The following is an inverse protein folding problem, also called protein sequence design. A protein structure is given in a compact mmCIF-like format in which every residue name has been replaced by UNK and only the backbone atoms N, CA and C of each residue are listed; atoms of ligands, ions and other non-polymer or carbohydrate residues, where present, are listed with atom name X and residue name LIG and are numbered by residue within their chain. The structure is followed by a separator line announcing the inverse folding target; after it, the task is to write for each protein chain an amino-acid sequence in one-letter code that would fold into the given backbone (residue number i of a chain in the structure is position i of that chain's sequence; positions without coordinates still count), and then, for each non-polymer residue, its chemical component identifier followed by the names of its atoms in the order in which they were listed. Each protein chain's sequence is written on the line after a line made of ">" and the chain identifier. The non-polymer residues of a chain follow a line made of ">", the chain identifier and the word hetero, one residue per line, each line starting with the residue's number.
data_IF_784154069268
#
_entry.id   IF_784154069268
#
_cell.length_a   1.000
_cell.length_b   1.000
_cell.length_c   1.000
_cell.angle_alpha   90.00
_cell.angle_beta   90.00
_cell.angle_gamma   90.00
#
_symmetry.space_group_name_H-M   'P 1'
#
loop_
_entity.id
_entity.type
_entity.pdbx_description
1 polymer ?
#
# COMPACT_ATOMS: atom_id res chain seq x y z
N UNK A 1 -0.62 49.99 -3.37
CA UNK A 1 -1.07 48.86 -2.33
C UNK A 1 -2.11 49.88 -1.52
N UNK A 2 -3.43 49.83 -2.16
CA UNK A 2 -4.07 49.88 -1.00
C UNK A 2 -4.90 49.60 -0.06
N UNK A 3 -5.04 50.07 1.33
CA UNK A 3 -5.46 49.40 2.76
C UNK A 3 -6.65 49.86 2.69
N UNK A 4 -7.61 48.51 3.03
CA UNK A 4 -9.35 48.81 3.76
C UNK A 4 -9.05 48.27 4.73
N UNK A 5 -10.08 49.34 5.50
CA UNK A 5 -11.00 48.74 7.34
C UNK A 5 -12.09 47.94 6.25
N UNK A 6 -11.87 46.68 6.90
CA UNK A 6 -13.62 45.91 6.73
C UNK A 6 -14.18 45.30 7.82
N UNK A 7 -15.65 45.79 8.11
CA UNK A 7 -16.12 45.30 9.08
C UNK A 7 -17.28 44.39 8.80
N UNK A 8 -18.12 43.49 9.18
CA UNK A 8 -19.02 42.85 8.89
C UNK A 8 -19.89 42.96 10.26
N UNK A 9 -21.25 43.92 9.73
CA UNK A 9 -22.30 44.15 10.62
C UNK A 9 -22.47 45.27 10.92
N UNK A 10 -21.45 46.22 11.19
CA UNK A 10 -21.25 47.95 11.02
C UNK A 10 -20.78 48.39 10.48
N UNK A 11 -20.95 49.08 10.04
CA UNK A 11 -20.90 50.60 9.19
C UNK A 11 -19.04 50.73 9.57
N UNK A 12 -18.59 51.23 8.58
CA UNK A 12 -16.93 51.77 9.06
C UNK A 12 -17.00 53.39 9.22
N UNK A 13 -17.93 53.74 9.19
CA UNK A 13 -18.12 55.24 9.25
C UNK A 13 -18.74 55.68 10.83
N UNK A 14 -19.70 54.75 11.47
CA UNK A 14 -19.95 54.47 12.68
C UNK A 14 -18.94 53.72 13.85
N UNK A 15 -18.09 53.01 13.27
CA UNK A 15 -16.85 53.10 14.02
C UNK A 15 -15.91 53.93 14.23
N UNK A 16 -15.67 54.72 13.10
CA UNK A 16 -14.81 56.13 12.77
C UNK A 16 -15.80 57.50 13.80
N UNK A 17 -16.64 57.28 14.24
CA UNK A 17 -17.04 58.41 14.60
C UNK A 17 -17.36 58.06 15.86
N UNK A 18 -17.34 56.96 16.77
CA UNK A 18 -16.92 56.50 18.24
C UNK A 18 -16.46 55.44 18.27
N UNK A 19 -14.87 55.18 18.27
CA UNK A 19 -13.82 54.03 18.42
C UNK A 19 -14.03 53.93 19.72
N UNK A 20 -14.04 54.59 21.00
CA UNK A 20 -14.52 53.83 22.15
C UNK A 20 -15.36 53.31 22.62
N UNK A 21 -16.54 52.47 21.84
CA UNK A 21 -17.04 52.09 22.13
C UNK A 21 -16.84 50.37 22.21
N UNK A 22 -17.46 49.83 23.83
CA UNK A 22 -17.04 48.27 23.66
C UNK A 22 -17.55 47.16 22.89
N UNK A 23 -18.50 47.69 22.35
CA UNK A 23 -19.42 46.85 21.43
C UNK A 23 -18.67 46.54 20.32
N UNK A 24 -17.74 47.32 19.93
CA UNK A 24 -16.49 46.93 18.50
C UNK A 24 -16.22 45.63 18.52
N UNK A 25 -15.74 45.37 19.96
CA UNK A 25 -15.16 43.93 20.03
C UNK A 25 -15.76 42.74 20.04
N UNK A 26 -17.29 43.04 19.66
CA UNK A 26 -18.01 41.63 18.99
C UNK A 26 -18.44 41.54 17.80
N UNK A 27 -18.01 42.65 16.65
CA UNK A 27 -17.83 42.27 15.19
C UNK A 27 -16.38 41.80 14.92
N UNK A 28 -16.59 41.26 13.65
CA UNK A 28 -15.28 41.09 12.82
C UNK A 28 -15.01 42.31 11.92
N UNK A 29 -13.90 42.96 12.33
CA UNK A 29 -13.51 44.27 11.62
C UNK A 29 -11.79 43.69 11.53
N UNK A 30 -11.72 44.20 10.25
CA UNK A 30 -10.19 43.65 9.71
C UNK A 30 -9.36 44.31 8.66
N UNK A 31 -8.26 45.23 8.55
CA UNK A 31 -7.33 45.03 7.87
C UNK A 31 -6.86 44.74 6.86
N UNK A 32 -7.57 44.58 5.25
CA UNK A 32 -7.72 43.71 4.34
C UNK A 32 -6.82 44.87 3.10
N UNK A 33 -5.94 44.50 2.64
CA UNK A 33 -5.45 44.97 1.30
C UNK A 33 -5.89 44.13 -0.08
N UNK A 34 -7.00 43.23 -0.02
CA UNK A 34 -7.78 42.75 -1.02
C UNK A 34 -9.06 43.66 -2.13
N UNK A 35 -9.54 42.87 -2.48
CA UNK A 35 -10.69 43.20 -3.44
C UNK A 35 -11.89 42.96 -2.63
N UNK A 36 -12.57 43.79 -2.35
CA UNK A 36 -14.07 43.38 -0.99
C UNK A 36 -15.46 43.64 -2.08
N UNK A 37 -16.04 42.33 -2.02
CA UNK A 37 -17.71 42.71 -2.04
C UNK A 37 -18.55 43.61 -1.07
N UNK A 38 -19.12 44.44 -1.56
CA UNK A 38 -19.58 45.91 -1.01
C UNK A 38 -20.72 45.18 0.24
N UNK A 39 -21.11 44.31 0.20
CA UNK A 39 -21.99 43.72 1.13
C UNK A 39 -22.04 42.24 1.37
N UNK A 40 -22.07 41.57 2.12
CA UNK A 40 -22.32 40.34 2.61
C UNK A 40 -23.30 39.10 1.43
N UNK A 41 -24.54 40.01 1.23
CA UNK A 41 -25.57 39.34 0.25
C UNK A 41 -24.29 38.74 -0.82
N UNK A 42 -23.79 39.79 -1.97
CA UNK A 42 -23.24 39.32 -2.63
C UNK A 42 -22.42 37.93 -2.83
N UNK A 43 -22.01 37.72 -1.26
CA UNK A 43 -21.78 36.11 -1.67
C UNK A 43 -22.48 35.01 -2.13
N UNK A 44 -24.10 35.44 -1.87
CA UNK A 44 -24.94 34.38 -1.98
C UNK A 44 -25.27 33.28 -1.27
N UNK A 45 -24.12 32.32 -1.35
CA UNK A 45 -24.01 30.83 -1.04
C UNK A 45 -22.52 30.42 -0.18
N UNK A 46 -22.66 30.13 0.62
CA UNK A 46 -20.95 29.39 1.63
C UNK A 46 -21.23 28.39 1.48
N UNK A 47 -19.99 27.19 1.46
CA UNK A 47 -19.88 25.96 1.65
C UNK A 47 -18.85 25.49 2.11
N UNK A 48 -18.76 25.00 3.20
CA UNK A 48 -17.69 24.10 3.86
C UNK A 48 -16.79 22.76 3.03
N UNK A 49 -15.80 23.04 2.74
CA UNK A 49 -14.97 21.89 1.49
C UNK A 49 -14.64 21.32 2.58
N UNK A 50 -13.68 21.34 3.51
CA UNK A 50 -12.73 20.62 4.42
C UNK A 50 -12.48 21.73 5.57
N UNK A 51 -12.69 20.66 6.64
CA UNK A 51 -11.61 20.91 8.09
C UNK A 51 -10.37 19.96 8.11
N UNK A 52 -9.11 20.84 8.43
CA UNK A 52 -8.11 19.91 8.86
C UNK A 52 -6.80 20.33 9.68
N UNK A 53 -6.84 19.52 10.73
CA UNK A 53 -5.60 19.96 11.65
C UNK A 53 -4.03 20.62 11.52
N UNK A 54 -3.55 21.17 11.30
CA UNK A 54 -2.07 21.29 10.68
C UNK A 54 -1.46 20.97 11.97
N UNK A 55 -1.54 21.69 12.96
CA UNK A 55 -0.72 21.34 13.88
C UNK A 55 -2.15 21.48 15.78
N UNK A 56 -1.13 21.56 17.19
CA UNK A 56 -2.21 21.70 18.19
C UNK A 56 -2.51 23.38 18.32
N UNK A 57 -3.82 22.83 17.88
CA UNK A 57 -4.66 24.61 17.94
C UNK A 57 -4.38 24.82 16.87
N UNK A 58 -3.69 24.73 15.60
CA UNK A 58 -4.47 25.28 14.51
C UNK A 58 -5.28 24.56 13.68
N UNK A 59 -6.20 24.98 12.70
CA UNK A 59 -7.02 24.41 11.33
C UNK A 59 -6.96 25.28 10.20
N UNK A 60 -7.01 24.20 9.20
CA UNK A 60 -6.95 24.97 7.83
C UNK A 60 -8.34 24.90 7.51
N UNK A 61 -9.21 25.55 7.26
CA UNK A 61 -10.41 25.66 7.07
C UNK A 61 -10.63 25.89 5.19
N UNK A 62 -10.88 24.97 4.39
CA UNK A 62 -11.21 25.28 2.76
C UNK A 62 -12.65 25.52 2.64
N UNK A 63 -13.09 26.60 2.18
CA UNK A 63 -14.87 27.41 2.02
C UNK A 63 -14.92 27.71 0.61
N UNK A 64 -15.82 27.46 -0.62
CA UNK A 64 -16.24 28.62 -1.77
C UNK A 64 -17.83 28.97 -1.36
N UNK A 65 -18.08 30.40 -2.19
CA UNK A 65 -18.78 31.00 -2.20
C UNK A 65 -19.62 31.51 -3.63
N UNK A 66 -20.70 31.95 -3.75
CA UNK A 66 -21.26 31.77 -4.53
C UNK A 66 -21.68 30.81 -5.63
N UNK A 67 -21.76 30.85 -6.58
CA UNK A 67 -21.85 29.70 -7.98
C UNK A 67 -20.80 28.54 -7.52
N UNK A 68 -19.88 28.64 -7.03
CA UNK A 68 -19.11 27.21 -6.23
C UNK A 68 -20.23 26.50 -5.09
N UNK A 69 -20.41 27.22 -4.17
CA UNK A 69 -20.92 26.90 -2.99
C UNK A 69 -22.46 25.96 -3.44
N UNK A 70 -23.22 27.01 -4.05
CA UNK A 70 -24.64 26.28 -4.93
C UNK A 70 -24.16 24.31 -5.77
N UNK A 71 -22.95 24.64 -6.33
CA UNK A 71 -22.40 23.47 -7.12
C UNK A 71 -21.88 22.21 -6.23
N UNK A 72 -21.03 22.91 -4.96
CA UNK A 72 -20.86 21.86 -4.05
C UNK A 72 -22.18 21.34 -3.16
N UNK A 73 -23.22 22.22 -3.22
CA UNK A 73 -24.08 21.54 -2.50
C UNK A 73 -24.92 20.85 -3.57
N UNK A 74 -25.51 21.10 -4.73
CA UNK A 74 -25.93 19.83 -5.18
C UNK A 74 -25.24 18.63 -5.44
N UNK A 75 -23.56 18.50 -5.79
CA UNK A 75 -22.85 17.70 -5.77
C UNK A 75 -22.62 16.41 -4.27
N UNK A 76 -23.33 17.22 -3.08
CA UNK A 76 -23.47 16.54 -2.13
C UNK A 76 -24.33 15.96 -1.95
N UNK A 77 -25.75 16.54 -2.24
CA UNK A 77 -27.10 15.98 -2.33
C UNK A 77 -27.00 14.42 -3.37
N UNK A 78 -26.90 14.87 -4.80
CA UNK A 78 -26.51 13.72 -5.73
C UNK A 78 -25.62 12.78 -5.02
N UNK A 79 -24.61 13.07 -4.11
CA UNK A 79 -23.68 11.95 -3.65
C UNK A 79 -24.76 11.28 -2.99
N UNK A 80 -25.55 12.24 -1.68
CA UNK A 80 -26.20 11.45 -0.74
C UNK A 80 -27.86 10.15 -1.38
N UNK A 81 -27.77 10.81 -2.61
CA UNK A 81 -29.21 9.83 -3.10
C UNK A 81 -28.57 8.75 -3.74
N UNK A 82 -27.07 8.75 -4.55
CA UNK A 82 -26.70 7.71 -5.14
C UNK A 82 -26.14 6.28 -3.75
N UNK A 83 -26.25 7.13 -2.21
CA UNK A 83 -24.91 6.45 -1.33
C UNK A 83 -26.83 5.31 -1.38
N UNK A 84 -27.95 6.22 -0.51
CA UNK A 84 -28.99 6.05 -0.88
C UNK A 84 -30.14 4.92 -1.88
N UNK A 85 -29.61 4.75 -2.75
CA UNK A 85 -30.21 4.00 -4.09
C UNK A 85 -29.36 3.17 -3.86
N UNK A 86 -27.99 2.74 -4.03
CA UNK A 86 -26.78 1.62 -3.41
C UNK A 86 -27.57 1.09 -1.93
N UNK A 87 -28.38 1.65 -0.88
CA UNK A 87 -28.33 0.81 0.31
C UNK A 87 -30.05 0.07 -0.13
N UNK A 88 -30.80 1.05 -1.19
CA UNK A 88 -31.63 0.42 -1.14
C UNK A 88 -31.89 -1.15 -2.49
N UNK A 89 -30.74 -1.41 -2.68
CA UNK A 89 -30.90 -2.58 -3.58
C UNK A 89 -31.34 -3.96 -2.98
N UNK A 90 -32.34 -4.36 -3.68
CA UNK A 90 -33.19 -5.57 -3.48
C UNK A 90 -33.14 -6.13 -2.81
N UNK A 91 -34.03 -6.95 -1.99
CA UNK A 91 -33.66 -8.01 -1.05
C UNK A 91 -33.25 -9.17 -1.84
N UNK A 92 -33.63 -9.42 -3.17
CA UNK A 92 -33.02 -10.13 -3.79
C UNK A 92 -31.42 -10.64 -4.32
N UNK A 93 -30.87 -9.40 -3.60
CA UNK A 93 -29.57 -9.37 -3.59
C UNK A 93 -29.01 -9.74 -2.70
N UNK A 94 -29.64 -9.53 -1.83
CA UNK A 94 -29.00 -9.92 -0.25
C UNK A 94 -28.47 -11.38 -0.17
N UNK A 95 -29.31 -11.91 -1.13
CA UNK A 95 -28.84 -13.30 -0.87
C UNK A 95 -27.24 -13.43 -1.59
N UNK A 96 -27.46 -12.57 -2.67
CA UNK A 96 -26.49 -12.75 -3.74
C UNK A 96 -25.39 -12.37 -2.90
N UNK A 97 -25.54 -11.37 -1.98
CA UNK A 97 -24.03 -10.57 -1.26
C UNK A 97 -23.84 -11.60 -0.56
N UNK A 98 -24.72 -12.19 -0.07
CA UNK A 98 -24.42 -13.15 0.96
C UNK A 98 -23.48 -15.11 0.39
N UNK A 99 -24.31 -14.52 -0.86
CA UNK A 99 -23.39 -15.89 -1.35
C UNK A 99 -22.05 -15.35 -1.95
N UNK A 100 -21.47 -14.58 -2.64
CA UNK A 100 -20.43 -13.70 -2.43
C UNK A 100 -19.27 -13.73 -2.12
N UNK A 101 -20.00 -13.46 -0.43
CA UNK A 101 -19.37 -13.21 0.77
C UNK A 101 -19.02 -14.77 1.46
N UNK A 102 -19.90 -15.64 1.22
CA UNK A 102 -19.55 -17.43 1.45
C UNK A 102 -18.25 -17.58 0.56
N UNK A 103 -18.39 -17.19 -0.61
CA UNK A 103 -17.39 -17.85 -1.96
C UNK A 103 -16.30 -16.90 -1.54
N UNK A 104 -15.93 -15.68 -1.49
CA UNK A 104 -14.69 -14.78 -1.33
C UNK A 104 -14.48 -15.37 0.12
N UNK A 105 -14.89 -15.74 1.06
CA UNK A 105 -13.97 -16.44 2.15
C UNK A 105 -13.49 -18.19 2.28
N UNK A 106 -14.52 -18.63 1.16
CA UNK A 106 -14.05 -19.74 0.81
C UNK A 106 -12.41 -19.85 -0.26
N UNK A 107 -12.31 -19.13 -0.96
CA UNK A 107 -11.34 -18.69 -1.99
C UNK A 107 -10.30 -17.85 -0.98
N UNK A 108 -10.73 -17.26 0.40
CA UNK A 108 -9.15 -16.74 1.17
C UNK A 108 -9.07 -18.12 1.85
N UNK A 109 -9.87 -19.17 2.04
CA UNK A 109 -9.34 -20.13 2.90
C UNK A 109 -8.95 -21.10 1.82
N UNK A 110 -8.86 -21.44 0.90
CA UNK A 110 -8.44 -22.28 -0.12
C UNK A 110 -7.20 -21.66 -0.54
N UNK A 111 -6.91 -20.47 -0.83
CA UNK A 111 -5.34 -19.72 -1.08
C UNK A 111 -4.94 -19.96 0.06
N UNK A 112 -5.52 -20.01 1.29
CA UNK A 112 -4.21 -20.06 2.69
C UNK A 112 -4.18 -21.26 2.76
N UNK A 113 -4.68 -22.48 2.80
CA UNK A 113 -4.40 -23.92 2.41
C UNK A 113 -3.58 -24.17 1.54
N UNK A 114 -3.66 -23.63 0.45
CA UNK A 114 -2.63 -24.07 -0.83
C UNK A 114 -1.41 -23.33 -0.40
N UNK A 115 -1.48 -22.02 0.07
CA UNK A 115 0.24 -21.72 0.70
C UNK A 115 0.83 -22.20 1.78
N UNK A 116 -0.01 -22.92 2.54
CA UNK A 116 0.69 -23.78 3.80
C UNK A 116 1.31 -24.91 3.34
N UNK A 117 0.39 -25.71 2.10
CA UNK A 117 0.73 -26.87 1.62
C UNK A 117 1.61 -26.51 0.49
N UNK A 118 1.90 -25.51 0.02
CA UNK A 118 3.19 -24.97 -0.84
C UNK A 118 4.55 -24.80 0.47
N UNK A 119 4.54 -23.92 1.62
CA UNK A 119 5.05 -24.02 2.41
C UNK A 119 6.23 -25.47 2.97
N UNK A 120 5.13 -26.20 3.17
CA UNK A 120 4.96 -27.66 3.46
C UNK A 120 5.94 -28.50 2.59
N UNK A 121 5.45 -28.22 1.15
CA UNK A 121 5.91 -29.23 0.06
C UNK A 121 7.28 -28.37 -0.66
N UNK A 122 7.74 -27.20 -0.08
CA UNK A 122 9.19 -26.82 -0.22
C UNK A 122 10.07 -26.75 0.62
N UNK A 123 9.71 -26.55 1.66
CA UNK A 123 10.60 -27.27 3.03
C UNK A 123 11.04 -28.47 2.84
N UNK A 124 10.12 -29.09 2.83
CA UNK A 124 10.32 -31.05 3.02
C UNK A 124 11.40 -31.60 1.51
N UNK A 125 10.77 -31.09 0.56
CA UNK A 125 11.92 -31.23 -0.87
C UNK A 125 13.54 -30.95 -0.40
N UNK A 126 13.50 -29.26 -0.09
CA UNK A 126 14.94 -28.93 0.13
C UNK A 126 15.33 -29.25 1.42
N UNK A 127 14.92 -29.56 2.32
CA UNK A 127 15.70 -30.82 3.61
C UNK A 127 15.96 -31.68 2.84
N UNK A 128 15.04 -32.37 2.25
CA UNK A 128 15.59 -33.73 1.83
C UNK A 128 16.88 -33.93 0.28
N UNK A 129 16.55 -32.95 -0.42
CA UNK A 129 18.32 -32.50 -1.26
C UNK A 129 19.26 -31.85 -0.50
N UNK A 130 18.91 -31.28 0.67
CA UNK A 130 19.68 -30.62 1.26
C UNK A 130 21.20 -32.08 1.98
N UNK A 131 20.22 -32.86 2.52
CA UNK A 131 20.55 -33.86 3.35
C UNK A 131 21.23 -35.32 2.22
N UNK A 132 20.80 -35.19 0.92
CA UNK A 132 21.56 -35.92 0.11
C UNK A 132 22.77 -35.46 -0.17
N UNK A 133 22.76 -33.83 -0.59
CA UNK A 133 24.11 -33.18 -0.62
C UNK A 133 25.18 -32.76 0.35
N UNK A 134 24.84 -33.04 1.46
CA UNK A 134 25.69 -33.23 2.77
C UNK A 134 26.35 -34.28 2.72
N UNK A 135 25.33 -36.11 2.56
CA UNK A 135 25.91 -36.80 2.76
C UNK A 135 26.85 -36.89 1.59
N UNK A 136 26.93 -36.45 0.63
CA UNK A 136 27.94 -36.39 -0.54
C UNK A 136 28.89 -35.65 -0.30
N UNK A 137 29.02 -34.89 0.77
CA UNK A 137 30.33 -33.99 1.40
C UNK A 137 29.90 -32.51 0.80
N UNK A 138 29.15 -32.52 -0.35
CA UNK A 138 29.13 -31.16 -0.41
C UNK A 138 28.38 -29.72 0.38
N UNK A 139 29.11 -28.35 0.22
CA UNK A 139 28.72 -27.39 1.48
C UNK A 139 27.83 -26.52 0.29
N UNK A 140 27.15 -26.90 -0.60
CA UNK A 140 25.95 -26.18 -1.15
C UNK A 140 24.84 -27.44 -1.70
N UNK A 141 23.65 -26.52 -2.08
CA UNK A 141 22.86 -27.18 -2.46
C UNK A 141 22.01 -26.77 -3.47
N UNK A 142 21.75 -26.85 -4.61
CA UNK A 142 20.84 -26.26 -5.92
C UNK A 142 19.44 -27.33 -6.19
N UNK A 143 18.70 -26.70 -6.22
CA UNK A 143 17.23 -27.46 -6.62
C UNK A 143 16.61 -26.38 -6.95
N UNK A 144 15.26 -26.87 -7.85
CA UNK A 144 14.15 -26.78 -8.38
C UNK A 144 12.84 -27.75 -7.62
N UNK A 145 12.04 -26.53 -7.19
CA UNK A 145 10.78 -26.56 -6.21
C UNK A 145 9.70 -26.35 -7.49
N UNK A 146 8.47 -27.41 -7.61
CA UNK A 146 7.58 -26.76 -8.01
C UNK A 146 6.09 -26.39 -7.00
N UNK A 147 6.58 -24.70 -6.75
CA UNK A 147 5.41 -24.04 -5.98
C UNK A 147 4.53 -22.65 -6.32
N UNK A 148 5.29 -22.11 -7.70
CA UNK A 148 4.97 -21.66 -8.67
C UNK A 148 5.79 -20.34 -8.21
N UNK A 149 5.02 -19.23 -8.04
CA UNK A 149 5.97 -18.07 -7.55
C UNK A 149 5.27 -17.47 -6.30
N UNK A 150 5.10 -18.96 -5.26
CA UNK A 150 5.26 -18.87 -4.33
C UNK A 150 6.07 -17.72 -3.51
N UNK A 151 6.25 -16.82 -2.96
CA UNK A 151 7.87 -15.83 -2.41
C UNK A 151 7.68 -16.66 -1.05
N UNK A 152 6.99 -16.89 -0.41
CA UNK A 152 6.81 -17.38 1.00
C UNK A 152 7.46 -18.72 0.76
N UNK A 153 6.84 -19.67 0.28
CA UNK A 153 7.45 -21.15 0.33
C UNK A 153 8.64 -21.13 0.11
N UNK A 154 8.93 -20.47 -1.06
CA UNK A 154 10.47 -20.22 -1.87
C UNK A 154 11.69 -20.05 -0.76
N UNK A 155 11.26 -18.96 0.32
CA UNK A 155 11.84 -18.38 1.05
C UNK A 155 12.26 -18.95 2.45
N UNK A 156 11.09 -19.56 2.83
CA UNK A 156 10.83 -20.19 3.78
C UNK A 156 12.16 -21.92 3.61
N UNK A 157 11.34 -22.15 2.58
CA UNK A 157 12.71 -23.36 2.17
C UNK A 157 14.48 -23.40 2.03
N UNK A 158 14.53 -22.22 1.53
CA UNK A 158 15.99 -21.36 1.75
C UNK A 158 16.33 -21.26 3.31
N UNK A 159 15.56 -20.55 3.92
CA UNK A 159 16.02 -20.82 5.53
C UNK A 159 15.87 -21.37 6.25
N UNK A 160 15.13 -22.63 6.16
CA UNK A 160 14.94 -23.68 6.92
C UNK A 160 16.33 -25.10 6.59
N UNK A 161 16.56 -25.00 4.96
CA UNK A 161 18.03 -25.59 4.54
C UNK A 161 19.27 -24.98 5.43
N UNK A 162 19.13 -23.31 5.50
CA UNK A 162 20.59 -23.01 6.14
C UNK A 162 20.40 -22.84 7.67
N UNK A 163 19.60 -23.12 7.92
CA UNK A 163 18.92 -23.10 9.92
C UNK A 163 19.16 -24.66 10.15
N UNK A 164 19.06 -25.55 9.51
CA UNK A 164 19.48 -27.34 9.70
C UNK A 164 21.03 -27.69 9.13
N UNK A 165 21.44 -27.25 8.05
CA UNK A 165 22.26 -27.75 7.54
C UNK A 165 23.39 -26.97 7.56
N UNK A 166 23.39 -25.51 7.68
CA UNK A 166 24.34 -24.20 7.42
C UNK A 166 24.89 -24.59 6.39
N UNK A 167 24.07 -25.03 4.96
CA UNK A 167 24.73 -24.76 3.38
C UNK A 167 24.56 -23.61 2.96
N UNK A 168 25.38 -23.39 1.81
CA UNK A 168 24.77 -22.36 0.85
C UNK A 168 23.61 -22.96 -0.06
N UNK A 169 22.51 -22.53 -0.20
CA UNK A 169 21.41 -22.66 -1.03
C UNK A 169 20.82 -22.02 -2.11
N UNK A 170 20.42 -22.40 -3.36
CA UNK A 170 19.90 -21.73 -4.38
C UNK A 170 18.37 -22.97 -4.56
N UNK A 171 17.59 -21.98 -4.62
CA UNK A 171 16.53 -22.77 -4.84
C UNK A 171 15.61 -22.08 -6.21
N UNK A 172 15.46 -22.69 -7.08
CA UNK A 172 14.37 -22.51 -8.66
C UNK A 172 12.98 -22.67 -7.96
N UNK A 173 12.25 -22.17 -8.48
CA UNK A 173 10.82 -22.42 -8.58
C UNK A 173 9.71 -22.20 -10.07
N UNK A 174 9.44 -22.81 -10.81
CA UNK A 174 9.17 -22.80 -12.23
C UNK A 174 7.28 -22.34 -11.86
N UNK A 175 7.00 -21.45 -12.80
CA UNK A 175 5.50 -20.83 -12.61
C UNK A 175 5.38 -21.21 -14.74
N UNK A 176 4.58 -22.41 -14.49
CA UNK A 176 4.67 -22.37 -16.21
C UNK A 176 3.46 -21.90 -16.74
N UNK A 177 2.71 -21.73 -16.47
CA UNK A 177 1.59 -20.72 -16.39
C UNK A 177 1.95 -19.40 -16.58
N UNK A 178 2.91 -18.75 -15.79
CA UNK A 178 3.29 -17.30 -15.99
C UNK A 178 4.24 -17.44 -16.66
N UNK A 179 4.53 -18.32 -17.09
CA UNK A 179 6.30 -18.49 -18.26
C UNK A 179 7.11 -17.62 -17.20
N UNK A 180 7.27 -18.09 -15.90
CA UNK A 180 8.24 -17.79 -15.12
C UNK A 180 9.00 -18.17 -14.06
N UNK A 181 9.92 -18.14 -13.51
CA UNK A 181 11.05 -18.33 -12.80
C UNK A 181 11.06 -17.56 -11.58
N UNK A 182 10.89 -18.07 -10.61
CA UNK A 182 11.03 -17.50 -9.23
C UNK A 182 12.74 -17.77 -8.47
N UNK A 183 13.60 -16.92 -8.35
CA UNK A 183 14.94 -18.00 -7.52
C UNK A 183 14.81 -17.15 -6.41
N UNK A 184 15.37 -17.75 -5.33
CA UNK A 184 15.98 -17.51 -4.27
C UNK A 184 16.86 -18.17 -3.57
N UNK A 185 18.32 -17.38 -3.24
CA UNK A 185 19.33 -17.85 -2.80
C UNK A 185 19.86 -17.38 -1.47
N UNK A 186 20.20 -18.31 -0.25
CA UNK A 186 21.32 -17.62 0.64
C UNK A 186 22.32 -18.27 1.33
N UNK A 187 23.51 -17.73 1.29
CA UNK A 187 24.98 -18.08 1.81
C UNK A 187 25.15 -17.74 3.33
N UNK A 188 25.79 -18.75 3.78
CA UNK A 188 27.00 -18.51 5.15
C UNK A 188 27.45 -16.99 4.92
N UNK A 189 27.56 -16.23 5.84
CA UNK A 189 28.22 -15.04 5.84
C UNK A 189 29.89 -15.10 6.08
N UNK A 190 29.86 -15.58 4.56
CA UNK A 190 31.58 -15.07 3.77
C UNK A 190 32.29 -14.20 3.82
N UNK A 191 31.73 -13.14 4.78
CA UNK A 191 32.53 -11.77 4.56
C UNK A 191 32.66 -11.12 3.52
N UNK A 192 31.18 -11.32 2.83
CA UNK A 192 31.66 -10.41 1.46
C UNK A 192 30.42 -9.56 1.63
N UNK A 193 30.41 -8.04 0.70
CA UNK A 193 29.80 -7.50 0.36
C UNK A 193 28.58 -8.42 -0.37
N UNK A 194 27.57 -8.84 -0.77
CA UNK A 194 26.77 -9.47 -1.53
C UNK A 194 25.09 -8.51 -1.46
N UNK A 195 24.74 -8.25 -2.80
CA UNK A 195 23.56 -7.92 -2.42
C UNK A 195 22.03 -8.85 -2.32
N UNK A 196 22.54 -9.08 -0.75
CA UNK A 196 21.49 -9.75 0.11
C UNK A 196 20.45 -8.73 1.01
N UNK A 197 19.40 -8.73 0.37
CA UNK A 197 18.41 -8.42 0.86
C UNK A 197 18.34 -8.65 2.51
N UNK A 198 17.22 -8.48 2.79
CA UNK A 198 16.99 -8.39 4.43
C UNK A 198 17.45 -9.54 5.06
N UNK A 199 18.39 -9.95 5.40
CA UNK A 199 18.37 -11.73 6.32
C UNK A 199 19.41 -12.44 5.65
N UNK A 200 19.91 -11.66 4.91
CA UNK A 200 21.30 -12.48 4.24
C UNK A 200 20.54 -13.44 3.28
N UNK A 201 19.52 -13.14 2.71
CA UNK A 201 18.43 -13.46 1.55
C UNK A 201 18.79 -12.88 0.03
N UNK A 202 18.89 -13.58 -0.80
CA UNK A 202 18.89 -12.96 -2.43
C UNK A 202 17.82 -13.20 -2.50
N UNK A 203 16.73 -12.46 -3.59
CA UNK A 203 15.92 -12.97 -4.27
C UNK A 203 15.66 -12.20 -6.09
N UNK A 204 14.27 -13.05 -7.19
CA UNK A 204 15.12 -12.60 -8.04
C UNK A 204 13.76 -13.50 -8.91
N UNK A 205 13.46 -12.85 -9.91
CA UNK A 205 12.65 -13.43 -11.27
C UNK A 205 12.73 -13.43 -12.55
N UNK A 206 12.68 -14.36 -13.20
CA UNK A 206 13.05 -14.48 -14.89
C UNK A 206 11.97 -14.34 -15.19
N UNK A 207 11.59 -13.89 -16.63
CA UNK A 207 10.73 -14.31 -17.64
C UNK A 207 10.97 -15.45 -18.58
N UNK A 208 11.56 -16.24 -18.42
CA UNK A 208 11.92 -17.50 -19.74
C UNK A 208 12.61 -18.80 -18.31
N UNK A 209 11.44 -19.66 -18.55
CA UNK A 209 11.43 -20.99 -18.22
C UNK A 209 12.36 -21.86 -18.41
N UNK A 210 13.14 -21.92 -20.04
CA UNK A 210 13.69 -22.52 -20.82
C UNK A 210 15.39 -22.70 -20.50
N UNK A 211 15.51 -21.65 -19.45
CA UNK A 211 17.25 -21.83 -19.08
C UNK A 211 17.20 -21.83 -17.91
N UNK A 212 16.27 -22.55 -17.07
CA UNK A 212 16.50 -22.84 -15.95
C UNK A 212 17.57 -23.99 -15.43
N UNK A 213 17.86 -24.70 -16.51
CA UNK A 213 19.00 -26.28 -16.32
C UNK A 213 19.99 -25.66 -16.41
N UNK A 214 20.33 -25.15 -17.65
CA UNK A 214 21.29 -24.06 -18.29
C UNK A 214 22.09 -23.41 -17.12
N UNK A 215 21.02 -22.86 -16.63
CA UNK A 215 21.38 -21.68 -15.62
C UNK A 215 22.01 -22.50 -14.10
N UNK A 216 21.19 -23.47 -13.79
CA UNK A 216 21.41 -24.37 -13.21
C UNK A 216 22.69 -24.84 -12.63
N UNK A 217 23.26 -25.64 -13.66
CA UNK A 217 24.46 -26.34 -14.07
C UNK A 217 25.43 -24.76 -13.99
N UNK A 218 25.06 -24.08 -14.47
CA UNK A 218 26.57 -22.42 -14.44
C UNK A 218 26.86 -22.64 -12.88
N UNK A 219 24.97 -22.11 -12.04
CA UNK A 219 25.29 -22.65 -10.52
C UNK A 219 26.33 -23.02 -9.96
N UNK A 220 25.99 -24.42 -10.08
CA UNK A 220 26.52 -25.45 -9.42
C UNK A 220 28.15 -25.92 -9.89
N UNK A 221 27.93 -25.09 -11.18
CA UNK A 221 30.10 -25.07 -11.67
C UNK A 221 30.41 -24.41 -10.81
N UNK A 222 29.93 -23.13 -10.85
CA UNK A 222 30.53 -21.38 -9.85
C UNK A 222 30.25 -21.79 -8.35
N UNK A 223 29.19 -22.67 -7.30
CA UNK A 223 29.35 -22.98 -6.65
C UNK A 223 30.77 -24.54 -6.08
N UNK A 224 30.99 -25.26 -6.92
CA UNK A 224 32.38 -26.27 -6.78
C UNK A 224 32.88 -25.17 -7.12
N UNK A 225 33.71 -24.09 -7.63
CA UNK A 225 34.77 -23.40 -7.74
C UNK A 225 34.80 -22.77 -6.81
N UNK A 226 33.88 -22.04 -5.47
CA UNK A 226 34.04 -20.74 -4.51
C UNK A 226 33.71 -21.92 -2.92
N UNK A 227 33.22 -23.13 -3.35
CA UNK A 227 32.75 -23.88 -1.97
C UNK A 227 33.10 -24.87 -1.74
N UNK A 228 34.54 -25.66 -2.66
CA UNK A 228 34.76 -26.46 -2.00
C UNK A 228 36.17 -26.16 -1.93
#
# INVERSE_FOLDING_TARGET
>A
MTMWIVSIGQKVEDLLANPENEEWSSYSVELCGGTHISNAREAKAFALMSEEGIAKGIRRVTAVTTYRAFEAAYLASSLEQKVNEAFQTDESLLEEKAKLSVLQNQVIKAKKKTAAENIQKAVKAASEMAEAAASGGKEYCILQIGVGLDTAAVREAVVKVMEQKGMAVLVFSKDEAANKVLVCAALKPLGGKGGGGKGGLAQGQATDISKVDETMDVAASFAAMKLN
#
